data_IF_568074267950
#
_entry.id   IF_568074267950
#
_cell.length_a   1.000
_cell.length_b   1.000
_cell.length_c   1.000
_cell.angle_alpha   90.00
_cell.angle_beta   90.00
_cell.angle_gamma   90.00
#
_symmetry.space_group_name_H-M   'P 1'
#
loop_
_entity.id
_entity.type
_entity.pdbx_description
1 polymer ?
#
# COMPACT_ATOMS: atom_id res chain seq x y z
N UNK A 1 -8.70 -16.68 -1.58
CA UNK A 1 -7.91 -15.48 -2.46
C UNK A 1 -6.48 -16.07 -2.53
N UNK A 2 -5.82 -14.82 -3.68
CA UNK A 2 -4.78 -15.47 -3.97
C UNK A 2 -3.74 -15.05 -3.50
N UNK A 3 -2.93 -16.21 -3.13
CA UNK A 3 -1.84 -16.47 -2.36
C UNK A 3 -0.19 -16.99 -3.56
N UNK A 4 -0.79 -16.68 -4.81
CA UNK A 4 0.40 -17.05 -5.61
C UNK A 4 1.30 -15.54 -6.11
N UNK A 5 0.70 -14.14 -5.38
CA UNK A 5 1.23 -12.88 -5.92
C UNK A 5 1.39 -12.24 -5.12
N UNK A 6 2.63 -11.16 -5.21
CA UNK A 6 2.46 -10.17 -3.50
C UNK A 6 3.07 -8.49 -4.53
N UNK A 7 3.20 -7.66 -3.66
CA UNK A 7 3.31 -6.37 -4.05
C UNK A 7 4.69 -6.07 -3.93
N UNK A 8 5.86 -5.49 -4.98
CA UNK A 8 7.20 -5.26 -4.26
C UNK A 8 7.18 -4.06 -5.01
N UNK A 9 8.57 -2.94 -4.38
CA UNK A 9 8.84 -2.01 -4.22
C UNK A 9 10.22 -1.72 -4.22
N UNK A 10 10.51 -1.24 -5.68
CA UNK A 10 11.97 -0.85 -6.45
C UNK A 10 12.93 0.22 -5.54
N UNK A 11 13.35 0.29 -5.96
CA UNK A 11 14.40 1.82 -5.53
C UNK A 11 14.18 3.16 -6.11
N UNK A 12 13.02 3.45 -6.91
CA UNK A 12 12.98 4.20 -7.49
C UNK A 12 11.53 5.21 -7.14
N UNK A 13 11.52 4.59 -5.76
CA UNK A 13 10.43 5.36 -4.44
C UNK A 13 10.98 6.48 -4.43
N UNK A 14 9.75 7.33 -3.97
CA UNK A 14 10.54 8.97 -3.43
C UNK A 14 9.48 8.86 -2.45
N UNK A 15 8.11 8.31 -2.18
CA UNK A 15 7.37 8.57 -1.33
C UNK A 15 6.76 9.63 -1.16
N UNK A 16 5.63 9.72 -2.25
CA UNK A 16 4.51 10.68 -2.87
C UNK A 16 3.67 10.14 -2.05
N UNK A 17 3.40 9.10 -1.68
CA UNK A 17 2.17 8.73 -1.21
C UNK A 17 0.70 8.51 -1.74
N UNK A 18 0.74 8.42 -3.03
CA UNK A 18 -0.49 8.23 -3.84
C UNK A 18 -0.95 7.05 -3.45
N UNK A 19 0.24 5.49 -3.70
CA UNK A 19 0.03 4.67 -3.83
C UNK A 19 -1.20 4.15 -1.90
N UNK A 20 -0.82 4.82 -1.16
CA UNK A 20 -1.40 4.96 -0.06
C UNK A 20 -3.07 5.25 -0.02
N UNK A 21 -3.33 6.66 -0.37
CA UNK A 21 -4.82 6.78 -0.50
C UNK A 21 -5.32 6.30 -1.73
N UNK A 22 -4.42 5.71 -2.89
CA UNK A 22 -5.66 4.78 -3.77
C UNK A 22 -5.74 3.66 -3.51
N UNK A 23 -5.23 2.92 -2.54
CA UNK A 23 -5.37 1.47 -1.43
C UNK A 23 -6.62 0.90 -1.11
N UNK A 24 -7.36 0.36 -1.51
CA UNK A 24 -8.69 -0.08 -1.33
C UNK A 24 -8.62 -0.41 -0.07
N UNK A 25 -7.77 -1.32 0.82
CA UNK A 25 -7.30 -1.66 1.61
C UNK A 25 -6.78 -0.97 2.82
N UNK A 26 -6.13 0.35 2.35
CA UNK A 26 -5.83 1.15 3.16
C UNK A 26 -7.26 2.07 3.50
N UNK A 27 -8.10 1.43 4.56
CA UNK A 27 -9.45 2.37 4.67
C UNK A 27 -8.89 3.08 6.25
N UNK A 28 -8.96 4.64 5.64
CA UNK A 28 -9.06 5.36 6.91
C UNK A 28 -10.13 5.30 7.64
N UNK A 29 -10.25 4.66 8.83
CA UNK A 29 -11.71 4.77 9.64
C UNK A 29 -12.30 6.27 9.35
N UNK A 30 -13.22 6.01 8.82
CA UNK A 30 -13.76 7.20 8.25
C UNK A 30 -14.61 7.85 9.57
N UNK A 31 -14.49 7.46 10.71
CA UNK A 31 -15.59 8.06 11.83
C UNK A 31 -14.18 8.79 12.64
N UNK A 32 -14.56 9.92 12.85
CA UNK A 32 -13.32 10.89 12.71
C UNK A 32 -13.39 11.05 14.90
N UNK A 33 -14.06 10.15 15.14
CA UNK A 33 -14.04 9.54 16.80
C UNK A 33 -13.29 8.57 17.37
N UNK A 34 -12.86 7.94 16.55
CA UNK A 34 -12.16 6.28 16.72
C UNK A 34 -10.74 5.98 16.30
N UNK A 35 -9.68 7.35 15.84
CA UNK A 35 -8.72 7.43 15.22
C UNK A 35 -7.70 6.68 16.51
N UNK A 36 -7.89 5.30 16.30
CA UNK A 36 -7.02 4.68 17.56
C UNK A 36 -6.12 3.91 16.59
N UNK A 37 -4.51 4.73 16.33
CA UNK A 37 -3.50 4.19 15.34
C UNK A 37 -2.87 2.69 15.37
N UNK A 38 -3.63 1.92 16.44
CA UNK A 38 -3.25 0.66 16.42
C UNK A 38 -4.61 -0.19 16.25
N UNK A 39 -5.88 0.01 15.55
CA UNK A 39 -6.34 -0.59 14.81
C UNK A 39 -6.87 -0.53 13.31
N UNK A 40 -6.07 0.49 12.50
CA UNK A 40 -6.10 1.03 11.52
C UNK A 40 -4.94 0.00 10.36
N UNK A 41 -6.00 -0.92 10.02
CA UNK A 41 -5.35 -1.93 9.01
C UNK A 41 -4.78 -1.67 7.57
N UNK A 42 -3.57 -1.11 7.72
CA UNK A 42 -3.03 -0.45 6.35
C UNK A 42 -1.90 -1.23 5.32
N UNK A 43 -2.56 -1.50 4.05
CA UNK A 43 -1.98 -2.50 3.92
C UNK A 43 -0.42 -1.68 2.91
N UNK A 44 -0.52 -0.42 2.83
CA UNK A 44 0.74 0.30 2.32
C UNK A 44 0.80 1.86 3.35
N UNK A 45 2.00 2.05 3.61
CA UNK A 45 2.43 3.51 4.51
C UNK A 45 3.50 3.98 3.76
N UNK A 46 4.00 5.06 4.03
CA UNK A 46 4.91 5.64 3.38
C UNK A 46 5.81 6.26 4.76
N UNK A 47 6.86 5.44 4.73
CA UNK A 47 8.32 6.05 5.68
C UNK A 47 9.56 6.12 5.42
N UNK A 48 10.17 7.29 6.11
CA UNK A 48 11.42 7.28 5.51
C UNK A 48 11.75 7.92 3.95
N UNK A 49 10.76 7.96 3.19
CA UNK A 49 10.84 8.15 1.92
C UNK A 49 10.71 7.10 0.72
N UNK A 50 10.40 6.01 1.72
CA UNK A 50 9.67 4.94 0.21
C UNK A 50 8.56 4.20 1.14
N UNK A 51 7.73 3.47 -0.08
CA UNK A 51 6.93 3.21 0.72
C UNK A 51 6.94 1.60 1.12
N UNK A 52 5.93 1.12 2.65
CA UNK A 52 6.17 0.10 3.18
C UNK A 52 5.18 -0.68 2.93
N UNK A 53 5.29 -2.03 2.39
CA UNK A 53 4.11 -2.74 2.22
C UNK A 53 3.99 -3.60 3.36
N UNK A 54 2.44 -3.68 3.83
CA UNK A 54 2.39 -5.36 4.70
C UNK A 54 1.66 -6.15 3.65
N UNK A 55 2.65 -7.15 3.50
CA UNK A 55 1.88 -8.28 2.59
C UNK A 55 0.86 -9.08 2.99
N UNK A 56 0.43 -8.90 4.57
CA UNK A 56 -0.24 -9.42 5.13
C UNK A 56 -1.87 -9.31 5.37
N UNK A 57 -1.87 -8.05 4.98
CA UNK A 57 -3.16 -7.14 4.40
C UNK A 57 -3.41 -6.52 3.22
N UNK A 58 -2.21 -6.54 2.24
CA UNK A 58 -1.95 -6.34 1.15
C UNK A 58 -2.63 -7.54 0.27
N UNK A 59 -3.99 -7.50 -0.69
CA UNK A 59 -4.54 -8.25 -1.66
C UNK A 59 -4.06 -8.33 -2.80
N UNK A 60 -3.07 -7.62 -2.91
CA UNK A 60 -1.98 -7.56 -4.58
C UNK A 60 -3.40 -6.85 -5.58
N UNK A 61 -4.08 -6.06 -5.28
CA UNK A 61 -4.74 -5.55 -6.35
C UNK A 61 -4.81 -4.90 -7.69
N UNK A 62 -3.47 -4.62 -7.12
CA UNK A 62 -2.26 -3.70 -8.55
C UNK A 62 -3.08 -1.97 -9.01
N UNK A 63 -4.05 -1.51 -7.99
CA UNK A 63 -4.19 -0.10 -7.91
C UNK A 63 -3.30 0.25 -8.02
N UNK A 64 -2.41 0.34 -6.49
CA UNK A 64 -0.78 1.13 -6.74
C UNK A 64 -0.51 1.06 -7.55
N UNK A 65 0.02 0.74 -8.53
CA UNK A 65 0.98 0.19 -9.67
C UNK A 65 0.66 0.97 -10.79
N UNK A 66 -0.83 0.83 -11.00
CA UNK A 66 -1.14 1.88 -11.71
C UNK A 66 -0.80 3.37 -11.79
N UNK A 67 -1.21 3.17 -10.49
CA UNK A 67 -0.87 5.11 -10.16
C UNK A 67 0.12 5.54 -9.77
N UNK A 68 1.82 4.80 -9.49
CA UNK A 68 2.90 5.15 -9.26
C UNK A 68 3.32 6.16 -10.53
N UNK A 69 3.63 7.44 -10.17
CA UNK A 69 4.17 8.45 -11.06
C UNK A 69 5.27 7.79 -11.53
N UNK A 70 6.62 7.35 -10.44
CA UNK A 70 7.70 6.77 -10.94
C UNK A 70 7.79 5.42 -11.23
N UNK A 71 6.43 4.70 -11.71
CA UNK A 71 6.78 3.07 -11.38
C UNK A 71 7.56 2.46 -10.67
N UNK A 72 7.33 2.38 -9.76
CA UNK A 72 8.14 1.93 -8.26
C UNK A 72 7.10 0.94 -8.17
N UNK A 73 6.18 0.33 -7.92
CA UNK A 73 5.61 -0.93 -7.94
C UNK A 73 4.86 -1.72 -8.69
N UNK A 74 4.94 -3.49 -8.49
CA UNK A 74 4.85 -4.06 -9.33
C UNK A 74 3.94 -5.13 -8.70
N UNK A 75 3.36 -6.14 -8.89
CA UNK A 75 3.10 -7.36 -8.80
C UNK A 75 4.35 -8.10 -9.40
N UNK A 76 4.35 -9.27 -8.58
CA UNK A 76 5.04 -10.30 -8.86
C UNK A 76 4.80 -11.42 -8.69
N UNK A 77 4.70 -12.54 -9.00
CA UNK A 77 4.75 -14.19 -8.51
C UNK A 77 4.88 -14.61 -7.33
N UNK A 78 4.56 -15.38 -6.61
CA UNK A 78 5.41 -15.65 -4.96
C UNK A 78 6.38 -16.93 -5.91
#
# INVERSE_FOLDING_TARGET
>A
MAKDKKLVQSQNCNGCGICVTVCPTNTKLAKAEDFDVNTAKLAISVTNGAAVIDNLTCIACGICTRNCPVGSLAIVPI
#
